data_IF_118799722872
#
_entry.id   IF_118799722872
#
_cell.length_a   1.000
_cell.length_b   1.000
_cell.length_c   1.000
_cell.angle_alpha   90.00
_cell.angle_beta   90.00
_cell.angle_gamma   90.00
#
_symmetry.space_group_name_H-M   'P 1'
#
loop_
_entity.id
_entity.type
_entity.pdbx_description
1 polymer ?
#
# COMPACT_ATOMS: atom_id res chain seq x y z
N UNK A 1 3.44 -22.33 3.51
CA UNK A 1 4.36 -21.30 4.16
C UNK A 1 3.77 -19.50 3.52
N UNK A 2 3.62 -18.76 4.01
CA UNK A 2 3.61 -17.62 3.12
C UNK A 2 4.91 -16.98 2.87
N UNK A 3 4.74 -16.42 1.28
CA UNK A 3 5.98 -16.29 0.77
C UNK A 3 6.54 -14.74 1.25
N UNK A 4 7.48 -14.66 1.78
CA UNK A 4 7.63 -13.43 1.97
C UNK A 4 8.62 -12.85 1.09
N UNK A 5 8.41 -11.41 0.87
CA UNK A 5 9.50 -10.26 -0.02
C UNK A 5 9.93 -9.54 1.02
N UNK A 6 11.26 -9.26 1.03
CA UNK A 6 11.91 -7.36 1.48
C UNK A 6 13.10 -6.57 0.89
N UNK A 7 13.03 -5.69 1.47
CA UNK A 7 14.03 -4.76 0.79
C UNK A 7 13.84 -3.77 1.29
N UNK A 8 14.71 -2.49 0.68
CA UNK A 8 15.01 -0.98 1.08
C UNK A 8 14.48 0.02 -0.13
N UNK A 9 14.39 0.60 0.63
CA UNK A 9 13.98 1.34 -0.73
C UNK A 9 12.89 2.88 -0.51
N UNK A 10 12.40 3.32 -1.53
CA UNK A 10 11.37 4.12 -0.97
C UNK A 10 9.84 3.49 -1.05
N UNK A 11 9.12 4.21 0.14
CA UNK A 11 7.64 3.56 0.50
C UNK A 11 7.12 4.84 0.74
N UNK A 12 6.04 4.72 -0.23
CA UNK A 12 5.08 5.68 -0.03
C UNK A 12 3.53 5.18 0.18
N UNK A 13 3.23 5.59 1.28
CA UNK A 13 1.90 5.50 2.57
C UNK A 13 0.96 5.85 2.47
N UNK A 14 0.18 5.77 2.49
CA UNK A 14 -1.43 7.07 2.29
C UNK A 14 -3.09 5.99 2.80
N UNK A 15 -3.78 6.91 2.71
CA UNK A 15 -4.91 6.48 2.90
C UNK A 15 -5.65 5.87 1.59
N UNK A 16 -6.28 4.60 1.95
CA UNK A 16 -7.50 4.05 0.99
C UNK A 16 -8.80 3.07 1.97
N UNK A 17 -9.53 3.58 0.96
CA UNK A 17 -11.39 3.18 1.48
C UNK A 17 -10.39 1.92 1.09
N UNK A 18 -11.08 0.85 2.01
CA UNK A 18 -11.53 -0.65 2.32
C UNK A 18 -12.87 -0.92 2.11
N UNK A 19 -13.78 -0.50 2.56
CA UNK A 19 -14.72 -0.58 2.71
C UNK A 19 -16.20 0.51 2.54
N UNK A 20 -16.62 0.71 1.50
CA UNK A 20 -17.61 1.72 1.53
C UNK A 20 -18.73 1.30 3.05
N UNK A 21 -19.51 3.01 3.34
CA UNK A 21 -18.40 4.14 2.86
C UNK A 21 -17.55 4.80 3.22
N UNK A 22 -17.43 4.03 4.54
CA UNK A 22 -16.18 4.89 5.81
C UNK A 22 -15.33 3.96 6.07
N UNK A 23 -14.84 2.65 5.62
CA UNK A 23 -14.12 2.05 5.91
C UNK A 23 -12.63 2.35 5.81
N UNK A 24 -11.61 3.02 6.40
CA UNK A 24 -10.23 3.22 5.78
C UNK A 24 -9.11 2.55 6.28
N UNK A 25 -8.27 1.92 5.29
CA UNK A 25 -7.27 1.70 6.17
C UNK A 25 -5.91 2.28 5.43
N UNK A 26 -4.59 1.76 5.67
CA UNK A 26 -3.75 2.32 5.03
C UNK A 26 -2.72 1.32 4.50
N UNK A 27 -2.04 1.65 3.14
CA UNK A 27 -1.64 0.92 1.97
C UNK A 27 -0.17 2.00 2.18
N UNK A 28 0.66 0.71 1.83
CA UNK A 28 2.03 1.31 1.05
C UNK A 28 2.64 0.95 -0.33
N UNK A 29 3.06 1.30 -0.55
CA UNK A 29 3.81 1.13 -2.34
C UNK A 29 5.00 1.54 -2.04
N UNK A 30 5.89 0.16 -3.10
CA UNK A 30 7.48 0.34 -2.79
C UNK A 30 7.68 -0.25 -4.53
N UNK A 31 8.51 -0.52 -4.71
CA UNK A 31 9.39 -1.27 -5.86
C UNK A 31 9.98 -1.93 -5.90
N UNK A 32 10.33 -3.35 -6.41
CA UNK A 32 11.38 -4.06 -6.57
C UNK A 32 11.59 -4.45 -7.22
N UNK A 33 12.95 -5.64 -7.69
CA UNK A 33 13.33 -5.87 -9.09
C UNK A 33 14.51 -4.95 -9.53
N UNK A 34 14.90 -5.11 -10.62
CA UNK A 34 16.07 -4.35 -11.27
C UNK A 34 15.22 -2.91 -12.36
N UNK A 35 15.27 -1.84 -11.66
CA UNK A 35 15.07 -0.70 -12.01
C UNK A 35 13.28 -0.44 -11.83
N UNK A 36 13.19 -1.36 -10.70
CA UNK A 36 11.70 -0.97 -9.99
C UNK A 36 10.81 -1.42 -10.57
N UNK A 37 10.96 -2.66 -11.60
CA UNK A 37 9.76 -3.47 -12.76
C UNK A 37 9.08 -4.06 -11.94
N UNK A 38 8.95 -4.46 -10.55
CA UNK A 38 8.21 -5.41 -9.91
C UNK A 38 7.53 -4.02 -8.77
N UNK A 39 5.91 -4.14 -8.92
CA UNK A 39 5.57 -2.97 -8.06
C UNK A 39 4.83 -3.81 -6.86
N UNK A 40 5.00 -3.52 -5.30
CA UNK A 40 5.00 -4.10 -4.72
C UNK A 40 3.73 -3.11 -3.24
N UNK A 41 2.85 -3.34 -3.34
CA UNK A 41 1.69 -2.80 -2.96
C UNK A 41 1.13 -3.55 -1.65
N UNK A 42 1.33 -2.94 -0.17
CA UNK A 42 0.77 -4.29 0.50
C UNK A 42 -0.25 -2.88 1.91
N UNK A 43 -0.84 -4.07 2.31
CA UNK A 43 -1.73 -3.24 2.97
C UNK A 43 -1.09 -2.92 4.69
N UNK A 44 -0.79 -1.86 5.26
CA UNK A 44 -0.04 -1.75 6.87
C UNK A 44 -1.66 -2.36 7.87
N UNK A 45 -0.80 -3.62 8.46
CA UNK A 45 -1.98 -3.52 9.20
C UNK A 45 -2.16 -2.74 11.03
N UNK A 46 -3.20 -2.29 11.03
CA UNK A 46 -3.23 -1.32 12.25
C UNK A 46 -4.75 -1.82 12.90
N UNK A 47 -4.64 -2.36 14.32
CA UNK A 47 -5.48 -2.74 15.32
C UNK A 47 -6.65 -2.32 14.83
N UNK A 48 -7.17 -1.24 14.78
CA UNK A 48 -8.13 -0.53 14.45
C UNK A 48 -9.10 -0.80 13.15
N UNK A 49 -8.22 -1.17 12.59
CA UNK A 49 -8.77 -1.15 11.02
C UNK A 49 -8.72 -2.72 10.29
N UNK A 50 -9.98 -3.37 10.11
CA UNK A 50 -10.57 -4.93 9.46
C UNK A 50 -9.17 -5.30 8.86
N UNK A 51 -8.77 -6.14 8.82
CA UNK A 51 -7.72 -7.30 7.91
C UNK A 51 -8.55 -6.93 6.34
N UNK A 52 -8.12 -6.90 5.31
CA UNK A 52 -8.50 -7.11 4.22
C UNK A 52 -7.45 -7.60 3.13
N UNK A 53 -7.95 -8.35 2.02
CA UNK A 53 -7.16 -8.60 1.04
C UNK A 53 -7.05 -7.44 -0.20
N UNK A 54 -6.09 -6.78 -0.75
CA UNK A 54 -6.21 -6.03 -1.55
C UNK A 54 -6.66 -5.79 -3.03
N UNK A 55 -6.42 -7.11 -3.43
CA UNK A 55 -7.28 -7.59 -4.73
C UNK A 55 -9.06 -7.87 -4.68
N UNK A 56 -9.04 -8.10 -3.23
CA UNK A 56 -10.53 -8.01 -3.08
C UNK A 56 -11.21 -6.96 -3.03
N UNK A 57 -10.87 -6.50 -2.40
CA UNK A 57 -10.91 -4.44 -2.49
C UNK A 57 -10.59 -4.02 -3.90
N UNK A 58 -9.84 -4.27 -4.56
CA UNK A 58 -9.39 -3.74 -5.83
C UNK A 58 -10.78 -4.49 -6.98
N UNK A 59 -11.44 -5.61 -6.33
CA UNK A 59 -12.36 -6.36 -7.07
C UNK A 59 -13.62 -5.33 -7.11
N UNK A 60 -13.91 -4.81 -5.72
CA UNK A 60 -15.15 -4.15 -5.92
C UNK A 60 -14.97 -2.62 -6.58
N UNK A 61 -13.63 -2.11 -6.69
CA UNK A 61 -13.59 -0.95 -7.66
C UNK A 61 -13.51 -1.33 -9.29
N UNK A 62 -13.04 -2.68 -9.24
CA UNK A 62 -12.89 -2.32 -11.21
C UNK A 62 -12.72 -3.92 -11.78
N UNK A 63 -13.11 -4.20 -13.15
CA UNK A 63 -12.82 -5.29 -13.11
C UNK A 63 -11.25 -5.77 -13.59
N UNK A 64 -10.62 -4.75 -14.09
CA UNK A 64 -8.90 -4.69 -14.48
C UNK A 64 -8.06 -4.51 -12.87
N UNK A 65 -8.52 -5.54 -11.94
CA UNK A 65 -8.19 -5.43 -10.31
C UNK A 65 -6.49 -5.19 -10.42
N UNK A 66 -5.69 -6.09 -10.86
CA UNK A 66 -3.89 -5.56 -10.81
C UNK A 66 -3.99 -4.07 -11.50
N UNK A 67 -4.49 -3.61 -12.79
CA UNK A 67 -4.48 -2.27 -13.10
C UNK A 67 -4.59 -1.22 -11.99
N UNK A 68 -5.94 -1.43 -11.62
CA UNK A 68 -6.63 -0.36 -10.56
C UNK A 68 -5.53 -0.26 -9.10
N UNK A 69 -4.84 -1.46 -8.88
CA UNK A 69 -3.77 -1.76 -7.44
C UNK A 69 -3.04 -0.69 -8.29
N UNK A 70 -2.06 -1.26 -9.16
CA UNK A 70 -1.35 -0.42 -9.87
C UNK A 70 -1.25 1.16 -10.12
N UNK A 71 -1.93 1.43 -10.43
CA UNK A 71 -2.52 3.04 -10.81
C UNK A 71 -3.03 3.59 -9.57
N UNK A 72 -3.54 3.28 -8.31
CA UNK A 72 -3.39 3.69 -7.10
C UNK A 72 -2.35 3.70 -6.42
N UNK A 73 -1.49 2.45 -6.29
CA UNK A 73 0.19 2.93 -5.77
C UNK A 73 0.65 4.26 -6.15
N UNK A 74 0.22 4.26 -7.89
CA UNK A 74 1.61 4.83 -8.16
C UNK A 74 1.39 6.20 -8.57
N UNK A 75 0.08 6.50 -8.55
CA UNK A 75 -0.65 7.65 -8.81
C UNK A 75 -0.69 8.37 -7.43
N UNK A 76 -0.58 7.84 -6.49
CA UNK A 76 -0.42 8.23 -4.79
C UNK A 76 1.24 8.52 -4.56
N UNK A 77 1.67 7.80 -5.22
CA UNK A 77 3.48 8.77 -5.53
C UNK A 77 3.49 9.85 -6.09
N UNK A 78 2.80 10.05 -7.38
CA UNK A 78 3.06 11.03 -8.14
C UNK A 78 2.38 12.10 -7.65
N UNK A 79 1.40 12.01 -6.91
CA UNK A 79 0.10 13.28 -6.84
C UNK A 79 -0.10 12.76 -5.67
N UNK A 80 0.43 13.15 -4.72
CA UNK A 80 0.47 12.62 -2.91
C UNK A 80 -1.12 13.40 -2.18
N UNK A 81 -1.83 12.83 -2.26
CA UNK A 81 -2.83 13.23 -1.16
C UNK A 81 -2.28 14.02 0.14
N UNK A 82 -3.10 14.46 1.00
CA UNK A 82 -2.52 15.43 2.00
C UNK A 82 -2.49 14.20 3.07
N UNK A 83 -1.16 14.15 3.98
CA UNK A 83 -0.86 13.34 5.12
C UNK A 83 -0.89 12.17 4.31
N UNK A 84 -0.25 12.01 3.22
CA UNK A 84 0.46 11.00 2.60
C UNK A 84 2.01 11.02 3.07
N UNK A 85 2.57 9.87 3.61
CA UNK A 85 3.93 10.01 3.92
C UNK A 85 5.14 9.53 2.51
N UNK A 86 6.12 10.00 2.69
CA UNK A 86 6.63 9.31 1.63
C UNK A 86 8.42 9.28 2.28
N UNK A 87 8.29 8.18 2.19
CA UNK A 87 9.40 7.44 3.00
C UNK A 87 10.84 7.16 2.25
N UNK A 88 11.98 7.58 2.59
CA UNK A 88 13.15 7.25 2.01
C UNK A 88 14.09 6.35 2.70
N UNK A 89 14.69 5.44 2.05
CA UNK A 89 15.47 4.09 2.43
C UNK A 89 14.65 3.54 3.44
N UNK A 90 13.94 3.12 3.68
CA UNK A 90 13.12 2.27 4.71
C UNK A 90 13.09 0.95 4.46
N UNK A 91 13.64 0.08 5.27
CA UNK A 91 13.28 -1.52 5.46
C UNK A 91 11.52 -1.99 5.38
N UNK A 92 11.56 -2.55 4.69
CA UNK A 92 9.94 -3.12 4.56
C UNK A 92 10.02 -4.78 4.15
N UNK A 93 9.12 -5.52 4.54
CA UNK A 93 8.45 -6.73 4.43
C UNK A 93 7.19 -6.87 4.02
N UNK A 94 6.97 -7.51 2.88
CA UNK A 94 5.78 -7.70 2.56
C UNK A 94 5.28 -9.77 2.71
N UNK A 95 4.30 -10.03 3.88
CA UNK A 95 3.62 -11.54 3.47
C UNK A 95 2.93 -11.57 2.52
N UNK A 96 3.59 -12.23 1.29
CA UNK A 96 2.42 -12.06 -0.15
C UNK A 96 1.24 -12.79 -0.10
N UNK A 97 0.38 -12.40 -0.46
CA UNK A 97 -1.17 -13.10 -0.24
C UNK A 97 -1.98 -13.15 -1.59
N UNK A 98 -1.10 -12.06 -2.56
CA UNK A 98 -1.25 -12.09 -3.78
C UNK A 98 -0.69 -11.89 -4.99
N UNK A 99 -0.04 -12.30 -6.26
CA UNK A 99 0.76 -11.76 -7.33
C UNK A 99 -0.06 -11.48 -8.51
N UNK A 100 0.16 -10.68 -9.32
CA UNK A 100 -0.61 -10.94 -10.52
C UNK A 100 0.44 -9.72 -11.71
N UNK A 101 0.11 -10.35 -12.90
CA UNK A 101 0.37 -9.23 -14.07
C UNK A 101 -0.07 -8.53 -14.78
N UNK A 102 -0.07 -7.19 -14.83
CA UNK A 102 -1.22 -6.90 -15.61
C UNK A 102 -1.31 -7.16 -17.06
N UNK A 103 -2.26 -6.95 -17.92
CA UNK A 103 -1.95 -7.17 -19.23
C UNK A 103 -1.15 -6.74 -20.83
N UNK A 104 -0.67 -5.61 -19.97
CA UNK A 104 0.76 -4.79 -20.49
C UNK A 104 1.66 -4.28 -19.63
N UNK A 105 2.69 -3.30 -19.97
CA UNK A 105 3.62 -2.96 -19.04
C UNK A 105 2.60 -1.67 -18.83
N UNK A 106 2.81 -1.24 -17.61
CA UNK A 106 1.84 -0.40 -16.55
C UNK A 106 2.63 0.47 -15.77
N UNK A 107 2.80 1.92 -16.07
CA UNK A 107 3.66 2.76 -15.77
C UNK A 107 5.05 2.08 -15.28
N UNK A 108 5.68 1.46 -15.91
CA UNK A 108 7.01 0.56 -15.91
C UNK A 108 7.01 -0.76 -15.24
N UNK A 109 5.33 -0.95 -14.72
CA UNK A 109 5.92 -2.58 -13.82
C UNK A 109 5.07 -3.60 -14.81
N UNK A 110 5.67 -4.65 -14.79
CA UNK A 110 5.51 -5.99 -15.25
C UNK A 110 4.82 -7.18 -14.29
N UNK A 111 5.37 -7.05 -13.08
CA UNK A 111 4.72 -7.62 -12.04
C UNK A 111 3.75 -6.85 -10.63
N UNK A 112 3.03 -7.35 -10.29
CA UNK A 112 2.28 -6.69 -8.86
C UNK A 112 2.23 -8.06 -7.98
N UNK A 113 3.10 -7.46 -6.56
CA UNK A 113 3.05 -8.00 -5.56
C UNK A 113 2.03 -7.61 -4.22
N UNK A 114 0.99 -7.71 -4.13
CA UNK A 114 0.15 -7.56 -2.83
C UNK A 114 0.53 -8.10 -1.75
N UNK A 115 -0.24 -7.98 -0.20
CA UNK A 115 -0.12 -8.68 0.73
C UNK A 115 0.02 -7.79 2.39
N UNK A 116 0.44 -8.70 3.31
CA UNK A 116 0.75 -7.63 4.50
C UNK A 116 1.79 -6.84 4.85
N UNK A 117 2.11 -5.62 4.51
CA UNK A 117 3.33 -5.04 5.04
C UNK A 117 3.61 -4.50 6.01
N UNK A 118 4.64 -4.90 6.24
CA UNK A 118 5.50 -4.48 7.77
C UNK A 118 6.85 -3.20 7.76
N UNK A 119 6.72 -2.06 7.79
CA UNK A 119 7.86 -1.65 8.17
C UNK A 119 8.60 -1.67 9.00
N UNK A 120 10.02 -1.88 9.04
CA UNK A 120 10.62 -2.33 10.34
C UNK A 120 10.79 -1.30 11.43
N UNK A 121 10.95 -0.07 10.75
CA UNK A 121 11.29 0.94 11.90
C UNK A 121 9.96 1.14 12.80
N UNK A 122 9.97 0.85 14.34
CA UNK A 122 9.27 1.08 14.72
C UNK A 122 8.40 2.06 15.13
N UNK A 123 9.43 3.00 15.04
CA UNK A 123 9.35 4.49 14.99
C UNK A 123 8.53 5.49 13.89
N UNK A 124 7.85 4.23 12.57
CA UNK A 124 7.03 4.62 11.72
C UNK A 124 5.81 4.59 12.22
N UNK A 125 5.35 3.65 12.71
CA UNK A 125 4.28 2.97 13.04
C UNK A 125 2.92 4.33 13.69
N UNK A 126 3.54 4.95 14.33
CA UNK A 126 2.74 6.66 15.28
C UNK A 126 2.53 7.33 13.52
N UNK A 127 3.26 7.51 13.41
CA UNK A 127 2.97 8.38 11.69
C UNK A 127 2.02 7.35 10.61
N UNK A 128 2.16 6.09 10.55
CA UNK A 128 1.74 5.58 9.14
C UNK A 128 0.04 5.47 10.28
N UNK A 129 0.06 5.56 11.38
CA UNK A 129 -1.42 5.40 12.11
C UNK A 129 -2.28 7.15 11.75
N UNK A 130 -1.02 8.22 12.14
CA UNK A 130 -1.49 9.81 11.84
C UNK A 130 -1.97 9.63 10.45
N UNK A 131 -1.88 8.71 9.33
CA UNK A 131 -2.08 8.66 7.66
C UNK A 131 -3.45 8.43 7.30
N UNK A 132 -4.05 7.73 8.83
CA UNK A 132 -5.52 7.07 8.59
C UNK A 132 -6.29 7.89 9.68
N UNK A 133 -5.84 8.77 10.42
CA UNK A 133 -6.95 9.53 11.65
C UNK A 133 -6.90 10.98 10.92
N UNK A 134 -5.88 11.43 10.15
CA UNK A 134 -6.01 12.56 9.03
C UNK A 134 -7.29 12.48 8.19
N UNK A 135 -7.33 10.88 7.78
CA UNK A 135 -8.40 10.92 6.57
C UNK A 135 -10.17 10.74 7.50
N UNK A 136 -9.95 9.59 8.33
CA UNK A 136 -11.43 9.43 8.79
C UNK A 136 -11.64 10.68 9.45
N UNK A 137 -10.93 11.80 10.08
CA UNK A 137 -11.34 12.88 11.19
C UNK A 137 -10.93 12.74 12.25
N UNK A 138 -10.07 11.56 13.10
CA UNK A 138 -9.62 11.10 14.35
C UNK A 138 -9.62 12.74 15.08
N UNK A 139 -9.62 12.40 16.40
CA UNK A 139 -9.69 13.35 17.14
C UNK A 139 -8.08 14.36 17.52
N UNK A 140 -8.09 15.40 16.88
CA UNK A 140 -6.85 16.62 17.26
C UNK A 140 -6.59 16.60 18.92
N UNK A 141 -5.39 15.59 18.90
CA UNK A 141 -4.54 15.83 19.93
C UNK A 141 -4.44 17.46 20.01
N UNK A 142 -4.76 17.87 21.04
CA UNK A 142 -4.15 19.09 21.08
C UNK A 142 -3.06 19.13 21.88
#
# INVERSE_FOLDING_TARGET
MARAISGVGRVTVFPLLHDWPDTYGVIAYTTTGHFGVDAVVGYVPLPEVPDVRLMDVAARHAAQTTEWVLCTGWSSRVVPKPGTLDLRDTEWSLEVDGSSTPGKVVYGHQQLHVGRMSLKDPELMPRVREVLHRRVGGPVSA
#
